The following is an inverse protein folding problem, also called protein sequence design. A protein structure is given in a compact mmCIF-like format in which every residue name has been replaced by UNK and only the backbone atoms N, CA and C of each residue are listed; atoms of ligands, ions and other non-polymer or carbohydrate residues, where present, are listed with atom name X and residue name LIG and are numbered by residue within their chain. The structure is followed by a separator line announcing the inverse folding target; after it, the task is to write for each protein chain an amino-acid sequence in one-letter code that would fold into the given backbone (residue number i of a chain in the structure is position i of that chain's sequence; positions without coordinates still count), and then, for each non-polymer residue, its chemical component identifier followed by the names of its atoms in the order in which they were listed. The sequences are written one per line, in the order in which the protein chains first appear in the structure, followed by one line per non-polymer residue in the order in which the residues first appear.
data_IF_735730816987
#
_entry.id   IF_735730816987
#
_cell.length_a   1.000
_cell.length_b   1.000
_cell.length_c   1.000
_cell.angle_alpha   90.00
_cell.angle_beta   90.00
_cell.angle_gamma   90.00
#
_symmetry.space_group_name_H-M   'P 1'
#
loop_
_entity.id
_entity.type
_entity.pdbx_description
1 polymer ?
#
# COMPACT_ATOMS: atom_id res chain seq x y z
N UNK A 1 13.06 14.08 -9.31
CA UNK A 1 12.98 13.67 -7.82
C UNK A 1 14.32 13.13 -6.98
N UNK A 2 14.62 12.96 -6.29
CA UNK A 2 15.72 11.95 -5.90
C UNK A 2 15.36 10.83 -5.57
N UNK A 3 16.04 9.43 -5.52
CA UNK A 3 15.61 8.48 -4.57
C UNK A 3 15.19 8.46 -3.02
N UNK A 4 15.85 9.42 -2.16
CA UNK A 4 15.95 9.60 -0.88
C UNK A 4 14.34 10.13 -0.76
N UNK A 5 13.92 11.35 -1.65
CA UNK A 5 12.66 11.71 -1.48
C UNK A 5 11.29 11.11 -1.85
N UNK A 6 11.66 9.93 -2.82
CA UNK A 6 10.67 8.98 -3.32
C UNK A 6 10.53 8.33 -1.76
N UNK A 7 11.50 8.05 -1.56
CA UNK A 7 11.15 6.59 -0.12
C UNK A 7 10.92 6.94 1.30
N UNK A 8 10.63 8.60 1.46
CA UNK A 8 9.27 8.85 2.18
C UNK A 8 8.02 9.32 1.65
N UNK A 9 7.36 8.67 0.64
CA UNK A 9 6.36 8.69 0.85
C UNK A 9 5.93 7.18 1.03
N UNK A 10 4.41 6.75 1.31
CA UNK A 10 3.98 5.65 1.39
C UNK A 10 3.41 5.04 0.24
N UNK A 11 2.96 6.48 -1.20
CA UNK A 11 2.50 6.13 -2.16
C UNK A 11 2.70 6.73 -3.05
N UNK A 12 3.63 6.33 -4.25
CA UNK A 12 3.14 6.91 -5.41
C UNK A 12 2.33 6.46 -6.35
N UNK A 13 1.41 7.55 -7.10
CA UNK A 13 0.85 7.12 -8.40
C UNK A 13 1.04 7.92 -10.02
N UNK A 14 1.27 7.12 -10.61
CA UNK A 14 1.36 7.62 -11.67
C UNK A 14 0.17 8.30 -12.40
N UNK A 15 -0.22 8.99 -13.28
CA UNK A 15 -1.88 8.87 -14.02
C UNK A 15 -1.03 9.62 -15.37
N UNK A 16 -1.63 8.99 -16.70
CA UNK A 16 -1.25 9.38 -18.12
C UNK A 16 -2.66 9.73 -18.60
N UNK A 17 -2.76 10.48 -19.59
CA UNK A 17 -3.48 11.23 -20.24
C UNK A 17 -4.50 9.76 -20.70
N UNK A 18 -3.90 8.66 -21.37
CA UNK A 18 -4.86 7.82 -21.76
C UNK A 18 -6.17 7.02 -20.77
N UNK A 19 -5.45 7.04 -19.60
CA UNK A 19 -6.23 6.98 -18.65
C UNK A 19 -7.59 7.03 -18.57
N UNK A 20 -7.16 8.84 -18.50
CA UNK A 20 -8.28 10.12 -18.07
C UNK A 20 -9.50 10.03 -18.92
N UNK A 21 -9.09 9.05 -20.37
CA UNK A 21 -10.06 9.02 -21.67
C UNK A 21 -10.48 7.98 -21.41
N UNK A 22 -10.02 6.84 -21.34
CA UNK A 22 -10.83 5.42 -20.65
C UNK A 22 -11.82 5.57 -20.08
N UNK A 23 -11.32 6.63 -18.51
CA UNK A 23 -12.71 6.87 -17.52
C UNK A 23 -14.37 7.12 -17.62
N UNK A 24 -14.03 7.97 -19.10
CA UNK A 24 -15.35 8.57 -19.76
C UNK A 24 -15.83 7.32 -20.73
N UNK A 25 -15.68 6.32 -20.61
CA UNK A 25 -16.43 5.31 -20.96
C UNK A 25 -17.02 4.28 -20.31
N UNK A 26 -16.35 4.40 -18.81
CA UNK A 26 -17.36 3.66 -17.54
C UNK A 26 -18.10 4.81 -17.18
N UNK A 27 -18.96 5.19 -17.24
CA UNK A 27 -20.15 5.78 -16.85
C UNK A 27 -20.84 5.11 -15.61
N UNK A 28 -21.09 3.58 -15.81
CA UNK A 28 -22.46 2.76 -15.31
C UNK A 28 -21.83 2.06 -14.01
N UNK A 29 -20.54 2.49 -13.16
CA UNK A 29 -20.37 1.99 -11.79
C UNK A 29 -19.47 2.88 -10.95
N UNK A 30 -19.62 4.24 -10.82
CA UNK A 30 -18.79 5.20 -10.22
C UNK A 30 -19.44 4.94 -8.62
N UNK A 31 -18.52 4.99 -7.88
CA UNK A 31 -18.93 4.63 -6.26
C UNK A 31 -19.50 6.50 -5.91
N UNK A 32 -20.75 6.49 -5.32
CA UNK A 32 -20.79 7.42 -4.60
C UNK A 32 -19.55 8.17 -3.41
N UNK A 33 -19.73 9.37 -3.22
CA UNK A 33 -18.58 9.92 -2.42
C UNK A 33 -19.05 9.16 -0.43
N UNK A 34 -20.34 9.27 -0.55
CA UNK A 34 -21.05 8.31 0.80
C UNK A 34 -20.67 6.96 0.84
N UNK A 35 -20.47 6.17 -0.23
CA UNK A 35 -20.17 4.96 -0.23
C UNK A 35 -18.86 5.04 -0.37
N UNK A 36 -18.03 5.36 -0.31
CA UNK A 36 -16.35 5.22 -0.29
C UNK A 36 -16.10 6.28 0.92
N UNK A 37 -16.92 7.01 2.07
CA UNK A 37 -16.50 7.34 3.00
C UNK A 37 -17.44 6.60 4.27
N UNK A 38 -18.37 5.79 3.84
CA UNK A 38 -18.53 4.37 4.83
C UNK A 38 -17.90 3.50 4.83
N UNK A 39 -17.67 3.01 3.99
CA UNK A 39 -16.28 2.09 3.28
C UNK A 39 -14.72 2.85 4.53
N UNK A 40 -14.46 3.62 4.42
CA UNK A 40 -13.34 4.43 5.41
C UNK A 40 -13.21 4.18 6.38
N UNK A 41 -14.51 4.91 7.08
CA UNK A 41 -15.03 4.59 8.40
C UNK A 41 -15.09 3.51 8.77
N UNK A 42 -15.48 2.81 7.89
CA UNK A 42 -15.67 0.96 8.56
C UNK A 42 -14.01 0.44 9.06
N UNK A 43 -13.68 0.43 7.79
CA UNK A 43 -11.95 0.31 7.95
C UNK A 43 -11.54 1.14 9.30
N UNK A 44 -11.54 2.19 9.67
CA UNK A 44 -10.54 2.79 10.71
C UNK A 44 -11.45 1.91 11.64
N UNK A 45 -12.75 1.34 11.93
CA UNK A 45 -13.21 0.78 12.87
C UNK A 45 -12.61 -0.94 13.38
N UNK A 46 -12.17 -1.20 12.16
CA UNK A 46 -11.62 -2.72 11.86
C UNK A 46 -9.98 -1.90 12.84
N UNK A 47 -9.64 -0.75 12.37
CA UNK A 47 -7.98 -0.58 12.26
C UNK A 47 -7.71 0.01 14.07
N UNK A 48 -8.74 0.46 14.31
CA UNK A 48 -8.80 0.50 15.82
C UNK A 48 -9.02 -0.80 16.45
N UNK A 49 -9.87 -1.62 16.33
CA UNK A 49 -10.25 -2.73 17.01
C UNK A 49 -8.37 -3.84 16.95
N UNK A 50 -8.03 -3.67 15.89
CA UNK A 50 -6.55 -4.26 15.51
C UNK A 50 -5.87 -4.20 16.50
N UNK A 51 -5.26 -2.45 16.91
CA UNK A 51 -4.59 -1.53 17.33
C UNK A 51 -5.09 -1.41 18.95
N UNK A 52 -6.05 -2.08 19.29
CA UNK A 52 -6.51 -1.75 21.03
C UNK A 52 -5.66 -2.15 21.65
N UNK A 53 -4.41 -3.37 21.58
CA UNK A 53 -3.18 -3.65 22.36
C UNK A 53 -1.93 -2.69 22.19
N UNK A 54 -1.87 -2.13 21.13
CA UNK A 54 -0.83 -1.41 20.26
C UNK A 54 -1.06 0.05 20.58
N UNK A 55 -0.17 0.82 21.61
CA UNK A 55 -0.60 2.06 22.11
C UNK A 55 -0.20 3.35 20.81
N UNK A 56 -0.95 2.64 19.97
CA UNK A 56 -1.16 3.67 18.28
C UNK A 56 -2.31 4.54 18.33
N UNK A 57 -2.63 4.93 17.35
CA UNK A 57 -3.41 6.05 16.90
C UNK A 57 -3.88 5.48 15.38
N UNK A 58 -3.28 4.95 15.03
CA UNK A 58 -3.38 4.65 13.16
C UNK A 58 -2.33 3.45 12.90
N UNK A 59 -2.10 2.45 12.04
CA UNK A 59 -1.19 1.63 11.71
C UNK A 59 0.31 2.61 11.32
N UNK A 60 -0.12 3.76 10.51
CA UNK A 60 1.14 4.50 10.25
C UNK A 60 2.05 5.14 11.23
N UNK A 61 1.47 5.26 12.48
CA UNK A 61 2.40 4.99 13.65
C UNK A 61 3.22 4.01 14.61
N UNK A 62 2.89 2.61 13.46
CA UNK A 62 3.18 1.17 13.98
C UNK A 62 4.99 1.32 14.10
N UNK A 63 6.25 0.90 14.97
CA UNK A 63 7.17 0.75 14.48
C UNK A 63 7.77 -0.77 13.98
N UNK A 64 8.80 -0.52 13.25
CA UNK A 64 9.27 -1.71 12.83
C UNK A 64 8.79 -3.05 13.41
N UNK A 65 9.03 -2.91 14.74
CA UNK A 65 9.09 -4.22 15.99
C UNK A 65 7.65 -4.29 15.99
N UNK A 66 6.45 -3.55 15.99
CA UNK A 66 5.02 -3.57 16.90
C UNK A 66 4.70 -4.24 15.23
N UNK A 67 4.92 -4.02 13.68
CA UNK A 67 4.09 -4.19 12.64
C UNK A 67 5.03 -5.54 12.21
N UNK A 68 5.65 -6.19 13.10
CA UNK A 68 6.58 -8.09 12.92
C UNK A 68 5.29 -8.64 14.01
N UNK A 69 5.42 -7.95 14.77
CA UNK A 69 4.50 -8.41 16.27
C UNK A 69 3.09 -8.70 15.63
N UNK A 70 2.49 -7.79 14.94
CA UNK A 70 1.22 -7.54 14.39
C UNK A 70 1.09 -8.61 13.50
N UNK A 71 1.39 -8.67 12.32
CA UNK A 71 1.27 -9.10 11.32
C UNK A 71 2.55 -11.25 11.33
N UNK A 72 1.09 -11.85 10.89
CA UNK A 72 1.43 -12.88 10.81
C UNK A 72 1.90 -13.87 8.98
N UNK A 73 2.71 -13.72 8.76
CA UNK A 73 2.67 -13.43 7.49
C UNK A 73 2.77 -14.76 7.16
N UNK A 74 2.16 -15.35 5.91
CA UNK A 74 2.52 -16.95 5.46
C UNK A 74 3.81 -16.68 4.71
N UNK A 75 4.04 -18.06 4.44
CA UNK A 75 5.58 -18.50 4.35
C UNK A 75 5.93 -17.85 2.98
N UNK A 76 4.63 -17.93 2.03
CA UNK A 76 4.21 -17.31 1.00
C UNK A 76 4.28 -15.42 0.24
N UNK A 77 4.00 -15.02 1.62
CA UNK A 77 4.31 -13.66 1.82
C UNK A 77 5.84 -13.04 2.14
N UNK A 78 6.24 -13.90 2.83
CA UNK A 78 7.67 -13.93 3.39
C UNK A 78 8.68 -14.14 2.28
N UNK A 79 8.75 -15.31 1.62
CA UNK A 79 9.20 -15.33 0.00
C UNK A 79 8.58 -14.30 -0.81
N UNK A 80 7.64 -13.48 -1.02
CA UNK A 80 7.78 -12.60 -1.98
C UNK A 80 8.15 -11.85 -1.67
N UNK A 81 8.23 -10.60 -0.10
CA UNK A 81 9.38 -10.01 0.39
C UNK A 81 10.79 -10.15 0.15
N UNK A 82 11.32 -11.52 0.83
CA UNK A 82 12.94 -11.74 0.40
C UNK A 82 13.19 -11.56 -0.70
N UNK A 83 12.36 -12.00 -2.24
CA UNK A 83 12.75 -11.60 -3.20
C UNK A 83 12.96 -9.99 -3.78
N UNK A 84 11.32 -9.25 -2.86
CA UNK A 84 12.00 -7.95 -3.51
C UNK A 84 12.73 -7.39 -2.41
N UNK A 85 13.18 -7.68 -1.40
CA UNK A 85 14.58 -6.78 -0.65
C UNK A 85 15.89 -7.35 -1.67
N UNK A 86 15.84 -8.41 -1.42
CA UNK A 86 17.35 -9.17 -2.67
C UNK A 86 17.58 -8.69 -3.62
N UNK A 87 16.21 -7.85 -4.61
CA UNK A 87 16.29 -7.43 -5.30
C UNK A 87 17.51 -5.96 -5.48
N UNK A 88 17.62 -5.41 -4.64
CA UNK A 88 18.18 -4.13 -4.10
C UNK A 88 17.27 -2.79 -4.88
N UNK A 89 15.57 -3.71 -5.50
CA UNK A 89 15.38 -2.23 -5.58
C UNK A 89 14.41 -1.49 -4.07
N UNK A 90 14.07 -2.56 -3.65
CA UNK A 90 13.30 -2.00 -2.39
C UNK A 90 14.37 -1.98 -0.99
N UNK A 91 14.37 -0.48 -0.27
CA UNK A 91 15.49 -0.52 0.89
C UNK A 91 14.09 -0.98 2.27
N UNK A 92 14.71 -1.09 3.61
CA UNK A 92 14.19 -1.78 4.91
C UNK A 92 12.51 -0.51 5.13
N UNK A 93 12.87 0.56 4.97
CA UNK A 93 12.37 1.25 5.66
C UNK A 93 11.04 1.28 4.26
N UNK A 94 11.39 1.05 2.85
CA UNK A 94 10.30 0.21 2.00
C UNK A 94 9.66 -0.08 2.46
N UNK A 95 10.28 -1.78 2.29
CA UNK A 95 9.59 -2.82 3.23
C UNK A 95 8.21 -2.21 4.29
N UNK A 96 8.92 -1.83 5.25
CA UNK A 96 7.50 -1.68 6.24
C UNK A 96 6.62 -0.72 5.59
N UNK A 97 6.81 0.33 4.66
CA UNK A 97 5.96 1.02 4.18
C UNK A 97 5.02 0.14 3.07
N UNK A 98 5.37 -0.77 2.29
CA UNK A 98 4.89 -1.83 1.85
C UNK A 98 3.82 -2.22 2.53
N UNK A 99 4.76 -3.01 3.78
CA UNK A 99 3.22 -3.89 5.05
C UNK A 99 2.19 -3.04 5.75
N UNK A 100 3.05 -1.63 5.75
CA UNK A 100 1.50 -0.95 5.98
C UNK A 100 0.65 -0.65 5.40
N UNK A 101 0.69 -0.55 3.86
CA UNK A 101 0.03 -0.46 2.94
C UNK A 101 -1.10 -1.66 2.63
N UNK A 102 0.07 -2.91 2.42
CA UNK A 102 -1.06 -4.21 2.40
C UNK A 102 -1.81 -4.75 3.68
N UNK A 103 -0.99 -4.00 4.81
CA UNK A 103 -2.42 -3.99 6.08
C UNK A 103 -3.41 -3.13 5.55
N UNK A 104 -3.36 -1.90 5.25
CA UNK A 104 -4.24 -1.32 5.05
C UNK A 104 -5.60 -1.60 4.07
N UNK A 105 -5.08 -2.38 3.00
CA UNK A 105 -5.55 -3.00 1.77
C UNK A 105 -6.29 -4.37 2.66
N UNK A 106 -5.48 -5.08 3.28
CA UNK A 106 -6.59 -6.07 4.15
C UNK A 106 -7.66 -5.60 4.89
N UNK A 107 -7.01 -4.61 5.60
CA UNK A 107 -8.54 -4.05 6.53
C UNK A 107 -9.95 -3.63 5.65
N UNK A 108 -9.62 -2.53 4.28
CA UNK A 108 -10.75 -2.52 3.67
C UNK A 108 -11.42 -3.82 2.87
N UNK A 109 -10.34 -4.81 2.74
CA UNK A 109 -10.93 -6.37 1.88
C UNK A 109 -11.85 -6.77 3.15
N UNK A 110 -11.21 -6.49 4.44
CA UNK A 110 -12.03 -7.03 5.81
C UNK A 110 -11.60 -8.85 5.85
N UNK A 111 -10.15 -8.28 5.50
CA UNK A 111 -9.48 -10.18 5.30
C UNK A 111 -8.79 -10.18 7.05
N UNK A 112 -8.76 -11.03 7.51
CA UNK A 112 -8.26 -11.47 8.80
C UNK A 112 -6.84 -11.79 8.82
N UNK A 113 -6.08 -11.45 7.42
CA UNK A 113 -4.07 -11.58 6.94
C UNK A 113 -3.98 -11.60 5.80
N UNK A 114 -3.06 -10.64 5.86
CA UNK A 114 -1.95 -10.17 4.75
C UNK A 114 -1.97 -11.56 3.91
N UNK A 115 -2.49 -11.70 2.78
CA UNK A 115 -2.14 -12.58 1.42
C UNK A 115 -1.33 -11.95 0.23
N UNK A 116 -0.83 -12.90 -0.50
CA UNK A 116 0.36 -12.22 -1.27
C UNK A 116 -0.31 -11.05 -2.21
N UNK A 117 -1.39 -11.16 -2.97
CA UNK A 117 -2.42 -10.37 -3.65
C UNK A 117 -2.40 -8.75 -2.60
N UNK A 118 -2.36 -8.61 -1.51
CA UNK A 118 -1.94 -7.15 -1.06
C UNK A 118 -0.90 -7.02 -1.13
N UNK A 119 0.10 -7.82 -0.61
CA UNK A 119 1.54 -7.26 -0.83
C UNK A 119 1.79 -6.90 -2.22
N UNK A 120 1.53 -7.49 -3.10
CA UNK A 120 1.38 -7.31 -5.39
C UNK A 120 1.06 -6.03 -5.01
N UNK A 121 -0.47 -5.97 -4.70
CA UNK A 121 -0.88 -4.77 -4.74
C UNK A 121 -0.01 -3.46 -4.48
N UNK A 122 -0.13 -3.63 -2.91
CA UNK A 122 0.94 -2.40 -2.13
C UNK A 122 2.55 -1.87 -3.00
N UNK A 123 2.80 -3.18 -3.27
CA UNK A 123 4.17 -3.07 -3.95
C UNK A 123 4.14 -1.89 -5.72
N UNK A 124 2.61 -2.33 -6.02
CA UNK A 124 2.71 -1.45 -7.17
C UNK A 124 2.77 0.17 -7.12
N UNK A 125 2.38 0.67 -5.97
CA UNK A 125 2.38 2.01 -5.44
C UNK A 125 4.19 2.39 -4.88
N UNK A 126 4.85 1.52 -4.88
CA UNK A 126 6.54 1.88 -4.96
C UNK A 126 7.44 1.06 -6.00
N UNK A 127 6.51 1.21 -6.86
CA UNK A 127 7.49 0.63 -8.31
C UNK A 127 8.31 1.98 -8.59
N UNK A 128 9.21 2.49 -7.97
CA UNK A 128 10.24 3.92 -8.89
C UNK A 128 11.45 3.18 -9.78
N UNK A 129 11.07 2.20 -10.09
CA UNK A 129 11.94 1.88 -11.62
C UNK A 129 11.03 3.01 -12.60
N UNK A 130 9.30 2.73 -12.80
CA UNK A 130 8.54 3.02 -13.58
C UNK A 130 8.37 4.17 -13.08
N UNK A 131 8.27 5.01 -12.05
CA UNK A 131 8.22 6.61 -11.53
C UNK A 131 9.29 7.14 -12.59
N UNK A 132 11.00 6.56 -12.52
CA UNK A 132 12.18 7.03 -12.90
C UNK A 132 12.17 7.28 -14.47
N UNK A 133 11.64 6.11 -14.76
CA UNK A 133 11.08 5.89 -16.80
C UNK A 133 9.99 7.53 -17.07
N UNK A 134 8.92 7.37 -16.28
CA UNK A 134 7.66 8.55 -16.62
C UNK A 134 8.61 10.03 -16.33
N UNK A 135 9.76 9.89 -15.48
CA UNK A 135 10.07 11.10 -15.33
C UNK A 135 11.51 11.87 -16.11
N UNK A 136 11.67 10.67 -16.71
CA UNK A 136 13.11 10.66 -17.41
C UNK A 136 12.70 11.26 -18.87
N UNK A 137 11.24 10.08 -19.26
CA UNK A 137 11.33 10.12 -20.78
C UNK A 137 9.96 11.35 -20.92
N UNK A 138 9.64 12.39 -19.65
CA UNK A 138 8.58 13.17 -19.32
C UNK A 138 9.17 15.22 -19.56
N UNK A 139 10.39 14.92 -20.21
CA UNK A 139 11.16 16.37 -20.34
C UNK A 139 11.41 16.80 -21.92
#
# INVERSE_FOLDING_TARGET
MSGPILDRFDMVLCLSKKEADTQKIQKESQETSDQIKERIETTIQREKKLLKNYQCSDTSHLSHIQLNKLLHLSKECKEILDIAYRSGKITRRGMDKILKVALTIMLIENESEIKPIHLMEAMTFRNTGFIKEVLEYGR
#
